data_IF_162859535480
#
_entry.id   IF_162859535480
#
_cell.length_a   1.000
_cell.length_b   1.000
_cell.length_c   1.000
_cell.angle_alpha   90.00
_cell.angle_beta   90.00
_cell.angle_gamma   90.00
#
_symmetry.space_group_name_H-M   'P 1'
#
loop_
_entity.id
_entity.type
_entity.pdbx_description
1 polymer ?
#
# COMPACT_ATOMS: atom_id res chain seq x y z
N UNK A 1 -4.43 6.16 17.09
CA UNK A 1 -3.97 7.15 18.44
C UNK A 1 -4.69 7.26 19.34
N UNK A 2 -5.57 7.95 18.91
CA UNK A 2 -7.05 8.61 19.74
C UNK A 2 -7.21 8.03 20.72
N UNK A 3 -7.40 6.19 20.20
CA UNK A 3 -7.93 5.02 21.15
C UNK A 3 -6.61 4.19 21.96
N UNK A 4 -5.78 4.94 21.76
CA UNK A 4 -4.43 4.54 22.55
C UNK A 4 -4.20 4.02 24.22
N UNK A 5 -4.51 5.33 24.48
CA UNK A 5 -4.73 5.32 25.89
C UNK A 5 -5.74 5.04 26.79
N UNK A 6 -7.32 4.87 26.25
CA UNK A 6 -8.48 4.16 25.96
C UNK A 6 -8.16 2.39 26.49
N UNK A 7 -7.21 2.05 25.32
CA UNK A 7 -6.81 0.34 24.98
C UNK A 7 -5.71 0.53 26.10
N UNK A 8 -4.75 1.07 26.90
CA UNK A 8 -4.21 1.07 28.13
C UNK A 8 -4.66 1.20 29.37
N UNK A 9 -5.67 1.81 29.44
CA UNK A 9 -6.63 1.95 30.69
C UNK A 9 -7.70 0.57 30.62
N UNK A 10 -8.39 0.54 29.77
CA UNK A 10 -8.37 -1.28 29.89
C UNK A 10 -7.84 -2.27 30.51
N UNK A 11 -6.77 -1.99 29.34
CA UNK A 11 -5.66 -3.10 29.74
C UNK A 11 -5.48 -3.65 31.26
N UNK A 12 -5.02 -2.13 31.62
CA UNK A 12 -4.92 -2.03 33.45
C UNK A 12 -6.27 -2.37 33.97
N UNK A 13 -7.01 -2.24 34.00
CA UNK A 13 -8.48 -2.76 34.44
C UNK A 13 -8.55 -3.93 34.17
N UNK A 14 -8.24 -5.05 33.49
CA UNK A 14 -8.62 -6.12 32.60
C UNK A 14 -7.61 -6.95 33.68
N UNK A 15 -6.32 -6.60 34.04
CA UNK A 15 -4.66 -7.01 34.75
C UNK A 15 -4.94 -7.16 36.17
N UNK A 16 -6.49 -6.31 36.51
CA UNK A 16 -6.43 -6.73 37.63
C UNK A 16 -7.38 -7.38 37.82
N UNK A 17 -8.14 -8.22 37.14
CA UNK A 17 -9.02 -9.18 37.47
C UNK A 17 -8.82 -10.22 38.28
N UNK A 18 -9.70 -11.21 38.67
CA UNK A 18 -9.40 -12.20 39.58
C UNK A 18 -9.41 -13.64 39.30
N UNK A 19 -9.92 -13.46 37.44
CA UNK A 19 -9.77 -14.44 36.73
C UNK A 19 -7.90 -14.53 35.66
N UNK A 20 -7.37 -15.75 36.30
CA UNK A 20 -6.24 -15.54 36.02
C UNK A 20 -5.77 -15.44 35.04
N UNK A 21 -6.35 -16.20 34.23
CA UNK A 21 -6.07 -16.33 32.57
C UNK A 21 -6.49 -14.84 32.03
N UNK A 22 -7.41 -14.11 32.01
CA UNK A 22 -7.84 -13.21 31.65
C UNK A 22 -6.80 -11.47 32.32
N UNK A 23 -6.56 -11.88 33.46
CA UNK A 23 -5.38 -11.06 33.93
C UNK A 23 -4.00 -10.51 33.31
N UNK A 24 -3.80 -12.15 33.08
CA UNK A 24 -2.08 -12.22 33.09
C UNK A 24 -1.96 -12.05 31.37
N UNK A 25 -3.09 -12.56 30.67
CA UNK A 25 -3.47 -12.02 29.59
C UNK A 25 -3.16 -10.31 29.21
N UNK A 26 -4.18 -9.77 29.85
CA UNK A 26 -3.83 -8.47 29.56
C UNK A 26 -2.52 -7.57 29.89
N UNK A 27 -2.06 -8.08 31.29
CA UNK A 27 -1.14 -7.86 31.51
C UNK A 27 0.26 -8.33 30.71
N UNK A 28 0.46 -9.03 30.04
CA UNK A 28 1.22 -9.52 29.09
C UNK A 28 0.84 -7.87 27.73
N UNK A 29 0.07 -7.96 27.63
CA UNK A 29 -0.18 -7.20 26.39
C UNK A 29 -0.30 -5.88 26.64
N UNK A 30 -0.35 -5.22 27.80
CA UNK A 30 0.16 -3.89 28.51
C UNK A 30 1.50 -3.68 28.23
N UNK A 31 2.23 -4.75 29.14
CA UNK A 31 3.59 -4.71 28.92
C UNK A 31 3.95 -4.03 27.38
N UNK A 32 3.57 -5.61 26.50
CA UNK A 32 4.05 -5.47 24.59
C UNK A 32 3.54 -3.97 24.12
N UNK A 33 2.47 -3.40 24.63
CA UNK A 33 1.88 -2.00 24.38
C UNK A 33 2.55 -0.85 24.44
N UNK A 34 3.20 -0.95 25.99
CA UNK A 34 4.26 -0.02 26.54
C UNK A 34 5.49 0.04 26.09
N UNK A 35 5.41 -0.84 25.19
CA UNK A 35 7.36 -0.97 24.38
C UNK A 35 7.40 0.32 23.79
N UNK A 36 8.74 0.68 23.67
CA UNK A 36 9.08 1.95 23.06
C UNK A 36 9.04 1.31 21.45
N UNK A 37 9.80 0.64 21.13
CA UNK A 37 9.44 0.02 19.80
C UNK A 37 7.89 -0.45 19.26
N UNK A 38 6.86 -0.72 19.52
CA UNK A 38 5.27 -0.68 19.33
C UNK A 38 5.02 0.47 19.22
N UNK A 39 5.41 1.69 20.19
CA UNK A 39 4.61 2.79 20.17
C UNK A 39 5.36 3.64 18.78
N UNK A 40 6.46 3.50 18.49
CA UNK A 40 7.30 3.68 17.35
C UNK A 40 6.53 3.30 16.16
N UNK A 41 6.97 1.75 15.86
CA UNK A 41 6.01 0.88 15.60
C UNK A 41 4.35 1.55 14.76
N UNK A 42 3.80 1.99 15.77
CA UNK A 42 2.21 2.33 15.45
C UNK A 42 2.31 3.94 15.06
N UNK A 43 3.01 5.02 14.95
CA UNK A 43 3.25 5.79 14.66
C UNK A 43 4.13 5.70 13.35
N UNK A 44 4.93 5.30 13.25
CA UNK A 44 5.70 4.99 11.90
C UNK A 44 4.24 4.70 10.68
N UNK A 45 3.71 3.54 11.19
CA UNK A 45 2.55 2.52 10.53
C UNK A 45 1.15 3.94 10.28
N UNK A 46 0.89 4.59 10.94
CA UNK A 46 0.17 5.39 10.61
C UNK A 46 0.47 7.05 9.74
N UNK A 47 1.49 7.06 10.27
CA UNK A 47 2.17 8.12 9.16
C UNK A 47 2.03 7.68 7.87
N UNK A 48 2.93 6.55 7.12
CA UNK A 48 2.91 5.66 6.24
C UNK A 48 1.61 5.33 5.33
N UNK A 49 0.50 4.73 6.38
CA UNK A 49 -0.68 4.39 5.84
C UNK A 49 -2.08 5.34 5.78
N UNK A 50 -1.76 6.86 6.51
CA UNK A 50 -2.07 8.12 6.11
C UNK A 50 -2.02 8.41 4.72
N UNK A 51 -0.88 8.58 4.29
CA UNK A 51 -0.27 8.58 2.53
C UNK A 51 -0.66 7.46 1.84
N UNK A 52 -0.47 6.34 2.10
CA UNK A 52 -1.43 5.26 1.26
C UNK A 52 -2.86 5.53 1.43
N UNK A 53 -3.85 6.30 1.96
CA UNK A 53 -5.27 5.77 2.59
C UNK A 53 -5.94 6.13 1.10
N UNK A 54 -5.64 7.08 0.18
CA UNK A 54 -6.48 7.16 -0.91
C UNK A 54 -6.17 6.14 -1.74
N UNK A 55 -5.09 5.77 -1.96
CA UNK A 55 -4.87 4.32 -3.14
C UNK A 55 -5.69 3.31 -2.05
N UNK A 56 -5.54 3.07 -1.01
CA UNK A 56 -6.53 1.43 -0.11
C UNK A 56 -7.65 2.35 -0.74
N UNK A 57 -8.53 3.17 -0.55
CA UNK A 57 -9.77 3.73 -0.74
C UNK A 57 -9.78 3.26 -2.25
N UNK A 58 -9.12 3.65 -2.94
CA UNK A 58 -9.67 3.83 -4.45
C UNK A 58 -9.44 2.17 -5.01
N UNK A 59 -8.23 1.29 -4.89
CA UNK A 59 -8.42 0.06 -4.68
C UNK A 59 -9.52 -1.10 -4.15
N UNK A 60 -10.72 -0.59 -3.01
CA UNK A 60 -11.40 -0.75 -2.29
C UNK A 60 -12.63 -0.43 -3.37
N UNK A 61 -12.83 0.19 -4.57
CA UNK A 61 -14.27 0.75 -4.98
C UNK A 61 -14.29 -0.38 -5.84
N UNK A 62 -15.83 -0.38 -5.82
CA UNK A 62 -16.48 -1.29 -6.97
C UNK A 62 -16.37 -1.16 -8.35
N UNK A 63 -16.58 -0.01 -8.86
CA UNK A 63 -15.65 0.47 -9.77
C UNK A 63 -14.05 0.99 -10.23
N UNK A 64 -13.41 0.14 -10.59
CA UNK A 64 -11.69 1.01 -9.86
C UNK A 64 -10.79 1.14 -11.60
N UNK A 65 -10.91 1.76 -11.71
CA UNK A 65 -10.06 2.70 -12.54
C UNK A 65 -8.59 2.36 -12.15
N UNK A 66 -8.14 1.22 -13.22
CA UNK A 66 -6.64 0.73 -12.22
C UNK A 66 -5.68 1.43 -13.30
N UNK A 67 -6.08 2.49 -14.29
CA UNK A 67 -5.12 3.29 -14.99
C UNK A 67 -4.85 4.16 -13.97
N UNK A 68 -5.82 4.91 -13.04
CA UNK A 68 -5.82 6.08 -12.24
C UNK A 68 -5.31 5.58 -10.75
N UNK A 69 -5.64 4.00 -10.43
CA UNK A 69 -4.55 3.56 -8.98
C UNK A 69 -3.53 3.61 -9.23
N UNK A 70 -3.07 2.60 -10.84
CA UNK A 70 -1.32 2.94 -11.08
C UNK A 70 -0.85 4.14 -10.75
N UNK A 71 -1.55 5.17 -11.62
CA UNK A 71 -1.02 6.74 -11.28
C UNK A 71 -0.72 7.21 -9.78
N UNK A 72 -1.66 6.92 -8.81
CA UNK A 72 -1.92 7.19 -7.40
C UNK A 72 -0.58 6.50 -6.86
N UNK A 73 -0.87 4.83 -6.90
CA UNK A 73 0.81 4.37 -6.63
C UNK A 73 1.87 4.88 -6.91
N UNK A 74 2.16 5.40 -7.80
CA UNK A 74 3.28 6.16 -8.21
C UNK A 74 3.49 7.38 -7.40
N UNK A 75 2.34 8.42 -7.40
CA UNK A 75 2.23 9.52 -6.89
C UNK A 75 2.43 9.08 -4.96
N UNK A 76 2.16 8.14 -4.35
CA UNK A 76 2.18 7.44 -2.83
C UNK A 76 3.71 6.98 -2.97
N UNK A 77 4.72 5.84 -4.21
CA UNK A 77 5.94 5.79 -3.94
C UNK A 77 6.58 7.18 -4.07
N UNK A 78 6.18 7.97 -4.50
CA UNK A 78 7.28 9.05 -4.95
C UNK A 78 7.26 9.94 -3.37
N UNK A 79 6.04 10.16 -2.66
CA UNK A 79 6.24 11.21 -1.48
C UNK A 79 6.86 9.94 -0.28
N UNK A 80 6.94 8.50 -0.55
CA UNK A 80 7.72 7.60 0.43
C UNK A 80 9.15 7.93 -0.08
N UNK A 81 9.32 7.64 -1.10
CA UNK A 81 10.87 7.86 -1.26
C UNK A 81 11.77 9.32 -1.16
N UNK A 82 10.90 11.00 -1.00
CA UNK A 82 10.74 11.80 -0.64
C UNK A 82 11.39 11.44 0.68
N UNK A 83 10.38 10.91 1.61
CA UNK A 83 10.53 10.74 2.93
C UNK A 83 11.48 10.22 3.52
N UNK A 84 11.87 9.11 2.24
CA UNK A 84 13.37 8.59 2.89
C UNK A 84 14.46 8.73 2.29
N UNK A 85 14.67 9.78 1.34
CA UNK A 85 15.88 10.86 1.36
C UNK A 85 16.11 11.65 2.18
N UNK A 86 14.89 12.27 2.37
CA UNK A 86 14.98 13.06 3.84
C UNK A 86 14.92 12.18 4.93
N UNK A 87 15.52 11.02 5.66
CA UNK A 87 15.19 10.41 6.54
C UNK A 87 15.41 10.93 7.85
N UNK A 88 16.56 11.85 7.98
CA UNK A 88 16.85 11.73 9.28
C UNK A 88 16.01 13.47 9.88
N UNK A 89 15.47 14.55 8.96
CA UNK A 89 14.60 15.49 9.34
C UNK A 89 13.18 14.47 9.62
N UNK A 90 13.12 13.70 9.01
CA UNK A 90 11.05 13.12 9.05
C UNK A 90 11.21 11.81 10.22
N UNK A 91 12.33 11.30 10.62
CA UNK A 91 12.25 10.71 11.68
C UNK A 91 12.50 11.46 12.81
N UNK A 92 13.51 12.57 12.81
CA UNK A 92 13.36 13.48 13.86
C UNK A 92 11.96 13.95 14.14
N UNK A 93 11.41 14.08 13.18
CA UNK A 93 9.81 14.81 13.93
C UNK A 93 8.92 13.85 14.12
N UNK A 94 9.01 12.95 13.54
CA UNK A 94 8.33 11.39 14.45
C UNK A 94 8.56 10.94 15.46
N UNK A 95 10.19 11.12 15.89
CA UNK A 95 10.86 10.73 17.09
C UNK A 95 10.09 11.56 18.32
N UNK A 96 10.41 13.05 17.95
CA UNK A 96 9.47 13.83 18.96
C UNK A 96 8.14 13.58 19.37
N UNK A 97 7.35 13.01 18.37
CA UNK A 97 5.55 12.99 18.77
C UNK A 97 5.71 11.65 19.94
N UNK A 98 6.77 10.82 19.07
CA UNK A 98 6.63 9.61 19.85
C UNK A 98 7.17 10.34 21.60
N UNK A 99 8.25 10.79 21.66
CA UNK A 99 9.01 11.13 22.51
C UNK A 99 8.21 11.88 23.66
N UNK A 100 6.72 12.87 22.91
CA UNK A 100 6.06 13.54 23.41
C UNK A 100 5.01 12.27 24.02
N UNK A 101 4.55 11.58 23.30
CA UNK A 101 3.24 10.47 24.15
C UNK A 101 4.31 9.10 24.97
N UNK A 102 5.50 9.00 25.15
CA UNK A 102 6.45 8.25 25.29
C UNK A 102 5.89 8.98 27.63
N UNK A 103 6.71 10.15 27.29
CA UNK A 103 6.28 10.91 28.40
C UNK A 103 5.07 11.07 28.98
N UNK A 104 3.89 11.28 28.36
CA UNK A 104 2.28 11.61 28.99
C UNK A 104 2.12 9.97 29.66
N UNK A 105 2.56 8.98 29.17
CA UNK A 105 2.34 7.55 29.93
C UNK A 105 3.57 6.87 30.57
N UNK A 106 4.64 7.67 31.45
CA UNK A 106 5.80 7.57 31.99
C UNK A 106 6.52 6.14 31.54
N UNK A 107 6.58 6.50 30.42
CA UNK A 107 7.58 5.24 29.93
C UNK A 107 8.76 6.00 29.51
N UNK A 108 9.64 5.42 29.34
CA UNK A 108 11.05 5.77 29.20
C UNK A 108 11.73 4.72 27.74
N UNK A 109 11.78 5.71 27.15
CA UNK A 109 12.66 5.13 25.68
C UNK A 109 14.20 4.95 25.70
N UNK A 110 14.42 3.46 26.25
CA UNK A 110 15.56 3.19 26.36
C UNK A 110 15.51 2.03 24.89
N UNK A 111 17.23 1.53 24.78
CA UNK A 111 17.58 0.46 23.74
C UNK A 111 17.20 -1.03 24.09
N UNK A 112 16.58 -1.71 23.26
CA UNK A 112 16.02 -3.23 23.35
C UNK A 112 17.72 -3.54 24.38
N UNK A 113 17.68 -4.86 24.48
CA UNK A 113 18.72 -5.89 24.57
C UNK A 113 18.98 -6.67 23.37
N UNK A 114 20.33 -5.59 23.13
CA UNK A 114 20.98 -5.73 21.90
C UNK A 114 21.76 -7.41 22.51
N UNK A 115 21.99 -8.67 21.03
CA UNK A 115 22.94 -9.23 21.29
C UNK A 115 24.19 -9.10 20.58
N UNK A 116 25.39 -9.80 21.13
CA UNK A 116 26.79 -9.61 20.45
C UNK A 116 26.55 -9.70 19.41
N UNK A 117 26.05 -11.21 18.95
CA UNK A 117 26.17 -11.28 17.11
C UNK A 117 24.40 -11.56 17.15
N UNK A 118 24.00 -11.24 15.79
CA UNK A 118 22.55 -11.26 14.82
C UNK A 118 23.53 -12.06 13.97
N UNK A 119 22.53 -13.26 13.44
CA UNK A 119 22.99 -13.93 12.18
C UNK A 119 21.68 -13.52 10.68
N UNK A 120 20.53 -13.06 11.11
CA UNK A 120 19.76 -12.96 10.37
C UNK A 120 18.93 -11.45 10.31
N UNK A 121 19.57 -10.58 10.75
CA UNK A 121 19.44 -9.62 10.97
C UNK A 121 21.01 -8.22 10.71
N UNK A 122 20.50 -7.21 10.82
CA UNK A 122 21.50 -6.32 11.12
C UNK A 122 21.60 -5.47 12.13
N UNK A 123 23.28 -6.13 12.47
CA UNK A 123 23.25 -6.13 14.21
C UNK A 123 23.87 -4.62 13.93
N UNK A 124 22.67 -3.07 14.69
CA UNK A 124 22.60 -1.69 14.73
C UNK A 124 23.47 -1.42 15.98
N UNK A 125 24.60 -1.27 16.18
CA UNK A 125 25.94 -0.91 17.49
C UNK A 125 25.86 0.62 17.60
N UNK A 126 24.48 1.35 18.10
CA UNK A 126 25.06 2.66 18.11
C UNK A 126 23.82 2.85 19.54
N UNK A 127 24.90 3.40 20.64
CA UNK A 127 24.34 3.83 22.20
C UNK A 127 22.76 4.56 21.78
N UNK A 128 22.69 5.51 20.98
CA UNK A 128 21.72 6.18 20.83
C UNK A 128 20.13 6.08 20.46
N UNK A 129 19.32 5.85 21.17
CA UNK A 129 18.53 5.19 21.06
C UNK A 129 17.45 5.57 19.60
N UNK A 130 17.90 6.87 19.44
CA UNK A 130 16.93 7.68 18.02
C UNK A 130 17.93 7.00 16.65
N UNK A 131 19.17 7.02 17.06
CA UNK A 131 19.57 6.45 15.87
C UNK A 131 19.42 4.86 15.92
N UNK A 132 19.41 4.52 16.68
CA UNK A 132 18.90 2.78 16.96
C UNK A 132 17.56 2.91 16.05
N UNK A 133 16.07 3.18 16.35
CA UNK A 133 15.24 2.53 15.49
C UNK A 133 15.44 3.83 14.24
N UNK A 134 16.19 4.37 14.05
CA UNK A 134 15.81 5.17 12.39
C UNK A 134 16.98 3.88 11.48
N UNK A 135 17.60 3.55 12.06
CA UNK A 135 18.43 2.25 11.20
C UNK A 135 17.59 1.38 11.64
N UNK A 136 17.43 0.36 12.23
CA UNK A 136 16.39 -0.67 12.83
C UNK A 136 15.29 -0.82 12.17
N UNK A 137 14.22 0.25 12.12
CA UNK A 137 13.02 0.13 11.76
C UNK A 137 12.65 1.03 11.22
N UNK A 138 12.66 2.52 11.18
CA UNK A 138 12.16 3.43 9.97
C UNK A 138 12.41 3.31 8.99
N UNK A 139 14.09 3.36 8.74
CA UNK A 139 14.55 3.04 7.56
C UNK A 139 14.05 1.86 6.66
N UNK A 140 14.44 0.31 7.24
CA UNK A 140 13.72 -0.77 6.51
C UNK A 140 12.14 -1.04 6.38
N UNK A 141 11.52 -0.36 6.96
CA UNK A 141 9.80 0.01 6.99
C UNK A 141 9.54 0.64 5.56
N UNK A 142 10.33 1.75 5.21
CA UNK A 142 10.19 2.53 4.25
C UNK A 142 10.83 1.76 2.72
N UNK A 143 11.57 1.18 2.78
CA UNK A 143 12.36 0.45 1.87
C UNK A 143 11.63 -0.37 1.29
N UNK A 144 11.14 -1.06 2.54
CA UNK A 144 10.09 -2.66 2.30
C UNK A 144 8.64 -2.11 1.23
N UNK A 145 8.09 -1.23 2.04
CA UNK A 145 6.87 -0.81 2.05
C UNK A 145 7.05 -0.33 0.59
N UNK A 146 7.94 0.99 -0.02
CA UNK A 146 8.22 0.98 -1.25
C UNK A 146 8.59 -0.04 -1.88
N UNK A 147 9.14 -0.94 -2.36
CA UNK A 147 9.31 -2.37 -2.85
C UNK A 147 7.99 -3.19 -2.68
N UNK A 148 7.40 -3.07 -1.91
CA UNK A 148 5.46 -3.72 -2.15
C UNK A 148 5.23 -2.77 -3.10
N UNK A 149 4.97 -1.80 -2.75
CA UNK A 149 4.26 -0.96 -3.69
C UNK A 149 4.98 -0.59 -5.03
N UNK A 150 5.83 -1.22 -5.47
CA UNK A 150 6.89 -0.97 -6.89
C UNK A 150 6.07 -2.62 -7.09
N UNK A 151 6.25 -3.87 -7.26
CA UNK A 151 6.58 -5.18 -7.34
C UNK A 151 4.72 -5.22 -7.69
N UNK A 152 3.87 -4.53 -6.76
CA UNK A 152 2.65 -4.88 -6.89
C UNK A 152 1.79 -4.43 -7.85
N UNK A 153 2.46 -2.90 -7.82
CA UNK A 153 1.08 -1.98 -8.56
C UNK A 153 2.37 -1.61 -10.08
N UNK A 154 3.37 -1.08 -9.43
CA UNK A 154 4.17 -0.15 -10.66
C UNK A 154 4.52 -1.26 -11.74
N UNK A 155 5.14 -2.49 -11.39
CA UNK A 155 5.88 -3.51 -12.56
C UNK A 155 4.63 -3.83 -13.76
N UNK A 156 3.56 -3.89 -13.22
CA UNK A 156 2.44 -4.12 -13.77
C UNK A 156 1.44 -3.21 -14.48
N UNK A 157 2.10 -1.62 -14.71
CA UNK A 157 1.69 -0.70 -15.10
C UNK A 157 1.49 -1.02 -16.49
N UNK A 158 2.67 -1.20 -16.77
CA UNK A 158 3.40 -1.64 -18.76
C UNK A 158 1.74 -2.50 -19.48
N UNK A 159 1.90 -3.58 -18.73
CA UNK A 159 0.69 -4.36 -18.63
C UNK A 159 -1.16 -3.86 -18.65
N UNK A 160 -1.15 -3.07 -18.23
CA UNK A 160 -2.42 -2.87 -17.93
C UNK A 160 -2.54 -1.64 -18.93
N UNK A 161 -1.58 -0.91 -19.64
CA UNK A 161 -1.77 0.02 -20.02
C UNK A 161 -2.02 -0.78 -21.53
N UNK A 162 -1.44 -1.66 -21.68
CA UNK A 162 -1.34 -2.60 -22.49
C UNK A 162 -2.56 -2.57 -23.18
N UNK A 163 -3.44 -3.50 -21.96
CA UNK A 163 -4.58 -3.76 -22.00
C UNK A 163 -5.83 -2.62 -22.57
N UNK A 164 -5.46 -1.68 -22.36
CA UNK A 164 -6.48 0.05 -22.65
C UNK A 164 -6.52 -0.28 -23.76
N UNK A 165 -5.63 -0.93 -24.80
CA UNK A 165 -6.01 -1.05 -26.48
C UNK A 165 -7.28 -1.87 -26.41
N UNK A 166 -7.77 -2.34 -25.58
CA UNK A 166 -8.97 -3.35 -25.95
C UNK A 166 -10.32 -2.51 -25.09
N UNK A 167 -10.01 -1.14 -25.13
CA UNK A 167 -10.73 -0.24 -24.47
C UNK A 167 -11.64 0.56 -25.87
N UNK A 168 -12.75 0.40 -26.21
CA UNK A 168 -13.38 1.35 -27.29
C UNK A 168 -13.61 2.85 -27.57
N UNK A 169 -13.06 3.83 -26.14
CA UNK A 169 -12.90 5.31 -26.27
C UNK A 169 -11.29 5.35 -26.34
N UNK A 170 -10.53 4.53 -26.16
CA UNK A 170 -9.08 4.85 -25.66
C UNK A 170 -7.85 4.95 -27.16
N UNK A 171 -8.01 6.28 -27.71
CA UNK A 171 -6.88 6.57 -28.46
C UNK A 171 -5.80 6.09 -28.53
N UNK A 172 -4.97 5.12 -28.12
CA UNK A 172 -3.64 4.86 -27.08
C UNK A 172 -2.78 4.67 -28.88
N UNK A 173 -1.48 5.16 -28.72
CA UNK A 173 -0.78 5.07 -29.47
C UNK A 173 -0.12 3.62 -29.68
N UNK A 174 0.48 3.52 -31.14
CA UNK A 174 0.76 1.59 -30.96
C UNK A 174 0.17 0.73 -30.59
N UNK A 175 -1.56 1.02 -31.17
CA UNK A 175 -2.44 0.08 -30.98
C UNK A 175 -2.06 -1.55 -31.09
N UNK A 176 -1.46 -2.01 -32.08
CA UNK A 176 -1.39 -3.12 -32.89
C UNK A 176 -0.32 -3.40 -31.98
N UNK A 177 0.46 -3.00 -31.56
CA UNK A 177 2.21 -3.21 -30.85
C UNK A 177 1.82 -3.77 -29.87
N UNK A 178 0.91 -3.31 -29.05
CA UNK A 178 0.50 -3.32 -27.79
C UNK A 178 -0.62 -4.81 -27.48
N UNK A 179 -1.36 -4.82 -29.01
CA UNK A 179 -2.40 -6.14 -29.00
C UNK A 179 -0.89 -7.14 -29.30
N UNK A 180 -0.35 -7.00 -30.01
CA UNK A 180 0.92 -8.26 -30.30
C UNK A 180 1.55 -8.33 -28.99
N UNK A 181 2.43 -8.09 -28.21
CA UNK A 181 2.98 -8.07 -26.79
C UNK A 181 1.78 -8.31 -26.26
N UNK A 182 0.65 -8.63 -25.80
CA UNK A 182 -0.37 -9.33 -25.07
C UNK A 182 -0.62 -10.49 -25.89
N UNK A 183 -0.74 -11.15 -26.79
CA UNK A 183 -0.83 -11.76 -27.90
C UNK A 183 0.17 -12.91 -27.45
N UNK A 184 1.36 -12.16 -27.53
CA UNK A 184 2.61 -13.45 -27.28
C UNK A 184 2.74 -13.66 -25.80
N UNK A 185 2.42 -12.53 -25.21
CA UNK A 185 2.57 -12.76 -23.29
C UNK A 185 1.35 -13.76 -22.73
N UNK A 186 0.10 -14.07 -23.91
CA UNK A 186 -1.22 -15.12 -23.29
C UNK A 186 -1.24 -16.25 -24.30
N UNK A 187 -0.07 -16.35 -25.08
CA UNK A 187 -0.30 -17.35 -26.25
C UNK A 187 -0.53 -19.04 -26.02
N UNK A 188 -0.14 -18.97 -24.93
CA UNK A 188 -0.75 -20.75 -24.40
C UNK A 188 -1.78 -20.37 -23.90
N UNK A 189 -2.58 -19.30 -23.81
CA UNK A 189 -4.25 -19.13 -23.05
C UNK A 189 -5.13 -19.52 -23.80
N UNK A 190 -4.44 -18.33 -25.60
CA UNK A 190 -5.26 -17.77 -26.70
C UNK A 190 -5.31 -18.94 -27.32
N UNK A 191 -4.14 -19.83 -27.57
CA UNK A 191 -4.65 -21.29 -28.36
C UNK A 191 -4.60 -21.02 -30.16
N UNK A 192 -4.21 -19.91 -30.58
CA UNK A 192 -4.48 -18.34 -31.58
C UNK A 192 -3.02 -18.10 -32.37
N UNK A 193 -2.84 -17.95 -33.30
CA UNK A 193 -1.13 -17.03 -34.00
C UNK A 193 -1.86 -15.64 -33.50
N UNK A 194 -0.78 -14.98 -33.50
CA UNK A 194 -0.67 -13.10 -33.33
C UNK A 194 -1.42 -12.42 -34.21
N UNK A 195 -0.77 -12.82 -35.29
CA UNK A 195 -1.59 -12.25 -36.68
C UNK A 195 -2.74 -12.63 -36.80
N UNK A 196 -3.53 -13.36 -36.24
CA UNK A 196 -5.37 -13.45 -36.06
C UNK A 196 -5.89 -12.81 -35.40
N UNK A 197 -5.50 -12.62 -33.80
CA UNK A 197 -6.00 -11.14 -33.13
C UNK A 197 -5.90 -10.66 -33.62
N UNK A 198 -4.24 -9.73 -34.12
CA UNK A 198 -4.88 -8.46 -34.84
C UNK A 198 -5.73 -7.99 -35.78
N UNK A 199 -6.28 -9.16 -36.61
CA UNK A 199 -7.50 -8.84 -37.52
C UNK A 199 -8.91 -9.19 -36.73
N UNK A 200 -8.76 -9.68 -35.77
CA UNK A 200 -10.13 -10.32 -34.94
C UNK A 200 -10.46 -9.05 -33.80
N UNK A 201 -9.43 -8.67 -33.21
CA UNK A 201 -9.99 -7.67 -32.03
C UNK A 201 -10.34 -6.47 -32.18
N UNK A 202 -9.99 -5.25 -33.60
CA UNK A 202 -10.39 -4.40 -34.10
C UNK A 202 -11.89 -4.75 -34.67
N UNK A 203 -11.97 -5.67 -35.49
CA UNK A 203 -13.45 -5.82 -36.19
C UNK A 203 -14.54 -6.23 -35.27
N UNK A 204 -14.64 -6.68 -34.11
CA UNK A 204 -15.29 -7.53 -33.01
C UNK A 204 -15.52 -5.57 -32.18
N UNK A 205 -14.70 -4.93 -31.82
CA UNK A 205 -15.22 -3.86 -31.22
C UNK A 205 -15.61 -2.83 -32.11
N UNK A 206 -15.20 -2.47 -33.32
CA UNK A 206 -16.09 -1.72 -34.01
C UNK A 206 -17.66 -2.27 -34.19
N UNK A 207 -17.48 -3.27 -34.37
CA UNK A 207 -18.74 -4.03 -34.95
C UNK A 207 -19.48 -3.72 -33.56
N UNK A 208 -19.16 -4.05 -32.05
CA UNK A 208 -19.84 -3.82 -30.68
C UNK A 208 -20.16 -2.13 -30.75
N UNK A 209 -19.27 -1.36 -31.02
CA UNK A 209 -19.17 0.16 -30.82
C UNK A 209 -20.63 0.59 -31.77
N UNK A 210 -20.55 -0.15 -33.47
CA UNK A 210 -21.43 0.06 -33.97
C UNK A 210 -23.30 0.02 -33.45
N UNK A 211 -22.94 -1.48 -32.61
CA UNK A 211 -24.29 -1.70 -32.43
C UNK A 211 -24.55 -0.64 -30.99
N UNK A 212 -23.73 -0.58 -30.09
CA UNK A 212 -24.47 0.24 -29.12
C UNK A 212 -24.80 1.57 -29.82
N UNK A 213 -24.17 1.98 -30.81
CA UNK A 213 -24.96 3.57 -31.55
C UNK A 213 -26.21 3.31 -31.88
N UNK A 214 -26.58 2.27 -32.78
CA UNK A 214 -27.37 1.78 -33.28
C UNK A 214 -28.86 1.49 -32.15
N UNK A 215 -28.61 1.21 -31.41
CA UNK A 215 -29.34 0.50 -29.57
C UNK A 215 -29.75 2.26 -29.27
N UNK A 216 -28.84 3.06 -28.71
CA UNK A 216 -28.91 4.27 -28.28
C UNK A 216 -29.43 5.37 -29.21
N UNK A 217 -29.91 5.06 -30.58
CA UNK A 217 -30.52 5.89 -31.70
C UNK A 217 -31.77 4.93 -31.46
N UNK A 218 -31.82 4.03 -31.88
CA UNK A 218 -33.28 3.43 -31.40
C UNK A 218 -34.12 4.06 -30.10
N UNK A 219 -33.28 3.88 -29.00
CA UNK A 219 -33.91 3.61 -28.04
C UNK A 219 -34.45 5.84 -27.68
N UNK A 220 -33.57 6.61 -28.16
CA UNK A 220 -33.98 7.91 -28.23
C UNK A 220 -34.98 8.28 -29.11
N UNK A 221 -35.76 7.16 -30.29
CA UNK A 221 -36.57 7.37 -31.17
C UNK A 221 -37.95 7.02 -30.78
N UNK A 222 -37.77 6.22 -29.75
CA UNK A 222 -39.12 5.28 -29.24
C UNK A 222 -39.66 6.30 -28.14
N UNK A 223 -39.20 7.06 -27.59
CA UNK A 223 -39.60 8.08 -26.18
C UNK A 223 -39.92 9.52 -26.85
N UNK A 224 -39.65 9.63 -28.47
CA UNK A 224 -40.12 11.38 -29.19
C UNK A 224 -41.67 11.18 -29.86
N UNK A 225 -42.50 10.50 -29.20
CA UNK A 225 -43.84 10.35 -29.32
C UNK A 225 -44.98 11.28 -27.76
#
# INVERSE_FOLDING_TARGET
MELFDAVIDGLSIISSWPDRESSSGAYQLLCAIKQPEFILATHLLAKVFSISLPLSKLLQMQNIDLIEAMSLADNVSDVLKNIRNNADEDFKKLFLKVKEKCMSLDIEITLPRLTNIQKNRFNVKTPCPNEYYKISLFIPFLDNFISQLHDRFIAQKSLITNFCCLLPNNNLPNREENIKSLAEKYSEDLQCSSDSVIGEVPIDMDTKICWNRKTKKCIRTSYSM
#
